data_IF_510235389367
#
_entry.id   IF_510235389367
#
_cell.length_a   1.000
_cell.length_b   1.000
_cell.length_c   1.000
_cell.angle_alpha   90.00
_cell.angle_beta   90.00
_cell.angle_gamma   90.00
#
_symmetry.space_group_name_H-M   'P 1'
#
loop_
_entity.id
_entity.type
_entity.pdbx_description
1 polymer ?
#
# COMPACT_ATOMS: atom_id res chain seq x y z
N UNK A 1 -6.61 9.98 -10.26
CA UNK A 1 -5.73 10.77 -10.32
C UNK A 1 -5.71 9.56 -8.79
N UNK A 2 -4.31 8.41 -8.60
CA UNK A 2 -3.89 8.10 -7.32
C UNK A 2 -3.58 9.66 -6.49
N UNK A 3 -2.78 10.02 -6.87
CA UNK A 3 -2.89 11.29 -5.46
C UNK A 3 -3.68 12.11 -5.23
N UNK A 4 -4.75 11.97 -5.72
CA UNK A 4 -5.97 13.01 -5.62
C UNK A 4 -6.57 12.30 -5.00
N UNK A 5 -7.21 10.64 -5.05
CA UNK A 5 -7.80 10.13 -4.73
C UNK A 5 -8.12 10.31 -2.91
N UNK A 6 -7.27 9.82 -2.17
CA UNK A 6 -6.98 9.56 -0.50
C UNK A 6 -7.46 11.02 -0.45
N UNK A 7 -7.27 12.09 -0.99
CA UNK A 7 -7.32 13.45 -0.40
C UNK A 7 -9.36 13.89 -0.68
N UNK A 8 -10.01 13.26 -1.51
CA UNK A 8 -11.40 13.28 -1.65
C UNK A 8 -11.88 12.09 -0.33
N UNK A 9 -11.15 10.76 -0.37
CA UNK A 9 -11.76 9.69 0.26
C UNK A 9 -11.45 10.06 1.71
N UNK A 10 -10.72 10.68 2.75
CA UNK A 10 -10.40 11.11 3.58
C UNK A 10 -10.43 12.44 3.54
N UNK A 11 -11.63 13.25 3.57
CA UNK A 11 -11.39 14.47 3.78
C UNK A 11 -11.11 15.17 5.38
N UNK A 12 -11.42 14.30 6.20
CA UNK A 12 -11.43 14.66 7.78
C UNK A 12 -9.87 14.48 8.33
N UNK A 13 -8.82 13.85 7.56
CA UNK A 13 -7.70 13.60 7.76
C UNK A 13 -6.47 14.34 7.23
N UNK A 14 -5.60 14.88 7.69
CA UNK A 14 -4.39 15.06 7.07
C UNK A 14 -3.54 14.27 6.03
N UNK A 15 -3.58 14.87 5.04
CA UNK A 15 -2.54 13.76 3.86
C UNK A 15 -0.95 14.53 4.34
N UNK A 16 0.23 13.49 3.88
CA UNK A 16 1.37 13.86 4.25
C UNK A 16 1.97 13.56 3.05
N UNK A 17 2.29 14.33 2.08
CA UNK A 17 3.05 13.88 0.85
C UNK A 17 5.12 13.84 1.09
N UNK A 18 5.57 13.43 0.12
CA UNK A 18 6.92 13.76 0.08
C UNK A 18 6.89 14.53 -0.50
N UNK A 19 8.20 15.70 -0.75
CA UNK A 19 8.54 16.67 -1.73
C UNK A 19 8.37 15.44 -3.22
N UNK A 20 7.87 16.25 -4.18
CA UNK A 20 7.48 15.57 -5.07
C UNK A 20 6.97 16.86 -6.37
N UNK A 21 7.97 17.94 -6.86
CA UNK A 21 7.80 19.05 -7.66
C UNK A 21 6.65 19.03 -8.53
N UNK A 22 6.69 17.87 -9.33
CA UNK A 22 5.09 17.84 -10.18
C UNK A 22 4.10 17.57 -9.81
N UNK A 23 3.94 16.47 -8.64
CA UNK A 23 2.65 16.99 -7.80
C UNK A 23 2.14 17.96 -6.97
N UNK A 24 3.41 18.36 -6.74
CA UNK A 24 2.62 19.56 -5.55
C UNK A 24 2.43 20.75 -6.67
N UNK A 25 3.01 21.02 -7.60
CA UNK A 25 2.22 21.77 -8.49
C UNK A 25 0.77 20.92 -9.11
N UNK A 26 0.69 20.10 -9.50
CA UNK A 26 -0.27 19.85 -9.71
C UNK A 26 -1.65 19.92 -8.58
N UNK A 27 -1.21 19.66 -7.66
CA UNK A 27 -1.84 19.83 -6.22
C UNK A 27 -2.34 21.25 -6.07
N UNK A 28 -1.51 22.00 -5.84
CA UNK A 28 -1.64 22.93 -5.91
C UNK A 28 -2.54 24.19 -6.62
N UNK A 29 -2.77 23.33 -7.55
CA UNK A 29 -3.59 23.96 -9.24
C UNK A 29 -5.16 23.73 -8.84
N UNK A 30 -5.32 23.06 -7.60
CA UNK A 30 -6.75 22.07 -7.34
C UNK A 30 -7.27 22.78 -6.52
N UNK A 31 -8.62 22.88 -6.20
CA UNK A 31 -9.10 23.74 -4.86
C UNK A 31 -10.45 22.05 -4.90
N UNK A 32 -10.14 21.56 -3.45
CA UNK A 32 -10.76 20.90 -2.70
C UNK A 32 -11.91 21.77 -1.98
N UNK A 33 -12.88 21.44 -2.02
CA UNK A 33 -14.21 22.11 -1.68
C UNK A 33 -14.88 20.94 -0.56
N UNK A 34 -15.45 21.38 0.12
CA UNK A 34 -16.91 20.67 1.04
C UNK A 34 -17.91 21.11 1.42
N UNK A 35 -19.04 21.20 1.11
CA UNK A 35 -20.16 22.53 1.14
C UNK A 35 -19.47 23.80 0.32
N UNK A 36 -19.51 24.87 1.13
CA UNK A 36 -18.84 25.91 1.35
C UNK A 36 -17.48 26.21 1.55
N UNK A 37 -16.89 25.07 1.81
CA UNK A 37 -15.14 25.17 3.24
C UNK A 37 -14.28 25.00 1.96
N UNK A 38 -13.52 25.24 1.94
CA UNK A 38 -12.01 24.75 1.12
C UNK A 38 -11.30 24.29 2.14
N UNK A 39 -10.80 23.06 1.62
CA UNK A 39 -10.26 21.88 2.26
C UNK A 39 -8.55 22.11 2.74
N UNK A 40 -7.75 22.35 3.34
CA UNK A 40 -6.56 22.95 3.44
C UNK A 40 -6.03 21.44 4.05
N UNK A 41 -5.98 20.39 3.39
CA UNK A 41 -5.71 18.80 5.02
C UNK A 41 -4.90 18.26 3.94
N UNK A 42 -3.87 18.85 3.36
CA UNK A 42 -2.42 18.18 2.87
C UNK A 42 -0.74 19.24 3.12
N UNK A 43 0.19 18.29 3.17
CA UNK A 43 0.99 18.95 3.08
C UNK A 43 2.09 18.32 2.64
N UNK A 44 3.27 18.94 2.16
CA UNK A 44 4.36 18.45 0.98
C UNK A 44 5.49 18.62 2.26
N UNK A 45 6.46 17.73 2.68
CA UNK A 45 7.72 17.34 3.87
C UNK A 45 8.53 17.03 3.01
N UNK A 46 9.99 17.12 3.26
CA UNK A 46 10.96 16.49 2.56
C UNK A 46 11.11 15.11 3.69
N UNK A 47 11.99 14.20 3.29
CA UNK A 47 11.99 12.74 3.65
C UNK A 47 12.82 12.71 4.50
N UNK A 48 14.22 13.58 4.63
CA UNK A 48 14.65 13.30 5.31
C UNK A 48 14.29 13.95 6.97
N UNK A 49 13.19 14.81 6.81
CA UNK A 49 12.74 15.81 7.93
C UNK A 49 11.63 14.86 8.86
N UNK A 50 10.79 13.58 8.09
CA UNK A 50 9.55 12.63 8.21
C UNK A 50 9.96 11.74 8.25
N UNK A 51 9.46 10.44 9.57
CA UNK A 51 9.93 9.22 9.70
C UNK A 51 9.30 8.65 9.09
N UNK A 52 8.06 9.32 9.26
CA UNK A 52 6.81 8.34 8.49
C UNK A 52 6.65 8.24 7.06
N UNK A 53 7.27 9.03 6.11
CA UNK A 53 7.53 9.27 4.80
C UNK A 53 9.02 8.00 4.39
N UNK A 54 10.01 8.00 5.76
CA UNK A 54 10.84 7.29 5.12
C UNK A 54 10.18 5.65 5.82
N UNK A 55 9.13 5.85 6.40
CA UNK A 55 9.00 4.42 6.62
C UNK A 55 7.91 3.89 5.27
N UNK A 56 7.37 5.08 4.89
CA UNK A 56 5.87 4.90 3.20
C UNK A 56 7.27 4.15 2.58
N UNK A 57 8.50 4.90 2.01
CA UNK A 57 9.25 4.77 1.59
C UNK A 57 9.54 3.09 1.33
N UNK A 58 10.01 2.63 2.25
CA UNK A 58 10.49 1.47 2.30
C UNK A 58 8.94 0.28 2.52
N UNK A 59 7.87 0.21 2.81
CA UNK A 59 6.97 -0.33 2.58
C UNK A 59 6.46 -0.08 0.99
N UNK A 60 6.97 1.17 0.15
CA UNK A 60 6.19 1.29 -0.68
C UNK A 60 7.19 0.39 -1.98
N UNK A 61 8.32 0.34 -1.68
CA UNK A 61 9.56 -0.38 -2.05
C UNK A 61 9.01 -1.94 -2.27
N UNK A 62 8.81 -2.32 -0.86
CA UNK A 62 8.83 -3.44 -0.19
C UNK A 62 7.31 -4.12 -1.30
N UNK A 63 6.38 -3.28 -1.50
CA UNK A 63 5.17 -3.34 -2.18
C UNK A 63 5.69 -3.61 -3.53
N UNK A 64 6.32 -2.74 -4.21
CA UNK A 64 6.59 -2.81 -5.09
C UNK A 64 7.53 -4.03 -5.75
N UNK A 65 8.57 -4.43 -5.33
CA UNK A 65 8.67 -6.13 -5.41
C UNK A 65 7.73 -6.98 -4.81
N UNK A 66 6.76 -7.15 -3.73
CA UNK A 66 6.17 -7.90 -4.04
C UNK A 66 5.08 -8.40 -5.36
N UNK A 67 4.51 -7.07 -5.69
CA UNK A 67 3.66 -7.09 -7.06
C UNK A 67 4.40 -7.49 -8.49
N UNK A 68 5.76 -6.81 -8.52
CA UNK A 68 6.29 -7.51 -9.43
C UNK A 68 6.85 -9.56 -9.46
N UNK A 69 6.58 -9.62 -8.57
CA UNK A 69 7.12 -10.88 -7.95
C UNK A 69 5.33 -12.20 -8.49
N UNK A 70 4.36 -11.48 -7.94
CA UNK A 70 3.05 -11.73 -8.29
C UNK A 70 3.03 -11.87 -9.68
N UNK A 71 3.36 -10.91 -10.45
CA UNK A 71 3.61 -10.58 -11.35
C UNK A 71 4.09 -11.27 -12.82
N UNK A 72 5.19 -11.79 -11.79
CA UNK A 72 6.22 -12.77 -12.88
C UNK A 72 6.20 -14.23 -12.17
N UNK A 73 5.40 -14.61 -11.49
CA UNK A 73 5.55 -15.87 -10.75
C UNK A 73 3.93 -16.25 -11.33
N UNK A 74 4.01 -17.61 -11.51
CA UNK A 74 2.69 -18.68 -11.59
C UNK A 74 2.17 -19.14 -10.07
N UNK A 75 0.79 -19.48 -9.66
CA UNK A 75 0.43 -20.16 -9.03
C UNK A 75 1.11 -20.90 -8.40
N UNK A 76 1.43 -21.56 -9.19
CA UNK A 76 2.56 -23.15 -8.75
C UNK A 76 3.76 -22.84 -8.04
N UNK A 77 4.56 -21.77 -8.83
CA UNK A 77 5.69 -21.43 -8.84
C UNK A 77 5.44 -20.15 -7.09
N UNK A 78 4.49 -19.74 -6.89
CA UNK A 78 3.99 -19.15 -5.53
C UNK A 78 3.71 -20.20 -4.96
N UNK A 79 3.37 -20.91 -4.81
CA UNK A 79 2.74 -22.00 -3.99
C UNK A 79 4.24 -23.37 -3.42
N UNK A 80 5.06 -23.21 -4.47
CA UNK A 80 6.50 -23.53 -4.26
C UNK A 80 7.39 -22.86 -2.91
N UNK A 81 7.24 -21.50 -3.20
CA UNK A 81 8.42 -20.71 -3.14
C UNK A 81 7.70 -19.79 -1.56
N UNK A 82 6.14 -20.01 -1.72
CA UNK A 82 5.84 -20.03 -0.20
C UNK A 82 6.21 -20.84 1.01
N UNK A 83 6.17 -22.07 0.66
CA UNK A 83 6.46 -23.50 1.21
C UNK A 83 7.79 -23.43 1.42
N UNK A 84 8.88 -23.39 0.73
CA UNK A 84 10.23 -22.90 1.12
C UNK A 84 10.57 -22.24 1.77
N UNK A 85 9.98 -20.70 1.90
CA UNK A 85 9.88 -19.65 2.84
C UNK A 85 9.76 -19.74 4.35
N UNK A 86 8.29 -21.31 4.29
CA UNK A 86 8.54 -21.67 5.81
C UNK A 86 9.69 -22.44 6.20
N UNK A 87 10.75 -22.75 5.59
CA UNK A 87 12.08 -23.18 5.80
C UNK A 87 12.41 -22.07 6.96
N UNK A 88 12.34 -20.44 6.32
CA UNK A 88 13.44 -19.56 6.67
C UNK A 88 12.59 -18.69 7.41
N UNK A 89 12.93 -18.40 8.81
CA UNK A 89 12.03 -18.28 9.96
C UNK A 89 11.72 -16.84 9.80
N UNK A 90 12.69 -16.02 9.37
CA UNK A 90 12.69 -14.68 9.51
C UNK A 90 11.82 -14.13 8.47
N UNK A 91 12.27 -14.61 7.26
CA UNK A 91 12.04 -14.44 6.04
C UNK A 91 10.02 -14.49 5.92
N UNK A 92 9.84 -15.79 6.21
CA UNK A 92 8.83 -16.14 6.72
C UNK A 92 7.73 -15.26 7.76
N UNK A 93 8.54 -14.95 8.56
CA UNK A 93 8.09 -13.88 9.87
C UNK A 93 7.43 -12.45 8.78
N UNK A 94 8.64 -11.78 8.22
CA UNK A 94 8.55 -10.41 7.62
C UNK A 94 7.07 -10.69 6.85
N UNK A 95 6.94 -11.91 5.84
CA UNK A 95 5.85 -11.69 5.11
C UNK A 95 4.63 -12.28 5.71
N UNK A 96 4.54 -12.79 6.46
CA UNK A 96 3.47 -12.61 7.51
C UNK A 96 2.95 -11.58 8.41
N UNK A 97 3.89 -10.78 8.52
CA UNK A 97 3.72 -8.90 9.40
C UNK A 97 3.80 -8.35 7.99
N UNK A 98 3.91 -8.54 7.04
CA UNK A 98 2.98 -7.82 5.74
C UNK A 98 1.54 -7.79 5.66
N UNK A 99 1.27 -9.08 5.63
CA UNK A 99 -0.24 -9.69 5.36
C UNK A 99 -1.18 -8.90 6.51
N UNK A 100 -0.39 -9.51 7.26
CA UNK A 100 -0.98 -9.17 8.98
C UNK A 100 -1.09 -7.18 8.99
N UNK A 101 -0.26 -6.41 8.26
CA UNK A 101 -0.20 -5.10 8.16
C UNK A 101 -1.54 -5.40 7.35
N UNK A 102 -1.52 -5.85 5.45
CA UNK A 102 -2.63 -5.34 4.69
C UNK A 102 -4.05 -5.69 5.36
N UNK A 103 -4.00 -7.04 5.99
CA UNK A 103 -5.16 -7.31 6.80
C UNK A 103 -5.96 -6.33 7.82
N UNK A 104 -5.13 -5.70 8.34
CA UNK A 104 -5.23 -5.17 9.50
C UNK A 104 -5.81 -3.45 8.88
N UNK A 105 -5.08 -2.74 7.63
CA UNK A 105 -5.53 -2.07 6.72
C UNK A 105 -7.05 -2.25 6.39
N UNK A 106 -7.32 -3.40 5.56
CA UNK A 106 -8.06 -3.53 5.08
C UNK A 106 -9.58 -3.60 6.08
N UNK A 107 -9.21 -4.01 7.34
CA UNK A 107 -10.61 -4.33 8.46
C UNK A 107 -10.68 -2.76 8.55
N UNK A 108 -9.29 -1.70 8.91
CA UNK A 108 -9.85 -0.71 9.22
C UNK A 108 -10.50 0.25 8.36
N UNK A 109 -10.04 0.13 7.23
CA UNK A 109 -10.69 0.47 6.20
C UNK A 109 -10.54 0.17 4.65
N UNK A 110 -11.61 -0.32 4.10
CA UNK A 110 -11.75 -0.69 2.81
C UNK A 110 -10.64 0.24 1.43
N UNK A 111 -10.87 1.47 2.04
CA UNK A 111 -10.32 2.73 1.32
C UNK A 111 -8.70 2.45 1.49
N UNK A 112 -8.15 2.49 2.20
CA UNK A 112 -7.22 1.92 1.81
C UNK A 112 -6.31 1.11 0.98
N UNK A 113 -7.31 0.10 0.24
CA UNK A 113 -6.47 -0.74 -0.49
C UNK A 113 -7.38 0.21 -1.82
N UNK A 114 -6.09 0.33 -2.02
CA UNK A 114 -6.22 0.88 -3.94
C UNK A 114 -4.94 -0.08 -4.68
N UNK A 115 -5.21 -0.73 -5.72
CA UNK A 115 -4.36 -1.45 -6.23
C UNK A 115 -5.22 -1.75 -8.04
N UNK A 116 -4.17 -0.97 -8.61
CA UNK A 116 -4.45 -0.90 -10.42
C UNK A 116 -3.64 -2.55 -10.73
N UNK A 117 -4.11 -3.73 -10.50
CA UNK A 117 -4.14 -5.02 -11.45
C UNK A 117 -4.74 -6.02 -11.76
N UNK A 118 -4.52 -6.81 -12.93
CA UNK A 118 -5.17 -7.36 -13.33
C UNK A 118 -5.75 -8.37 -12.62
N UNK A 119 -6.96 -9.03 -13.17
CA UNK A 119 -7.64 -10.16 -12.75
C UNK A 119 -6.92 -11.30 -11.95
N UNK A 120 -5.64 -11.75 -12.61
CA UNK A 120 -4.69 -12.98 -12.75
C UNK A 120 -3.99 -12.71 -11.64
N UNK A 121 -3.42 -11.48 -11.24
CA UNK A 121 -2.65 -10.71 -10.08
C UNK A 121 -3.81 -10.43 -8.72
N UNK A 122 -4.99 -10.13 -8.98
CA UNK A 122 -5.54 -10.28 -7.58
C UNK A 122 -6.07 -11.59 -7.21
N UNK A 123 -6.15 -12.81 -8.03
CA UNK A 123 -6.22 -14.54 -7.28
C UNK A 123 -5.01 -14.92 -7.27
N UNK A 124 -3.91 -14.23 -7.43
CA UNK A 124 -2.64 -14.77 -7.08
C UNK A 124 -2.23 -14.05 -5.83
N UNK A 125 -2.85 -13.03 -5.50
CA UNK A 125 -2.62 -12.13 -4.04
C UNK A 125 -3.89 -12.58 -3.12
N UNK A 126 -4.83 -13.54 -3.56
CA UNK A 126 -5.78 -13.63 -2.69
C UNK A 126 -5.35 -15.49 -2.43
N UNK A 127 -4.67 -15.83 -3.15
CA UNK A 127 -4.17 -17.20 -3.21
C UNK A 127 -3.39 -17.22 -1.82
N UNK A 128 -2.54 -16.06 -2.06
CA UNK A 128 -0.76 -16.25 -0.70
C UNK A 128 -1.75 -15.99 0.40
N UNK A 129 -2.93 -14.97 0.26
CA UNK A 129 -3.74 -14.90 1.75
C UNK A 129 -4.46 -16.19 2.19
N UNK A 130 -4.67 -17.26 1.43
CA UNK A 130 -5.32 -18.23 2.12
C UNK A 130 -4.51 -19.57 2.13
N UNK A 131 -3.00 -19.15 1.78
CA UNK A 131 -2.04 -20.22 1.74
C UNK A 131 -1.23 -19.58 3.30
N UNK A 132 -1.89 -18.69 3.41
CA UNK A 132 -1.30 -18.26 5.16
C UNK A 132 -2.15 -17.87 6.30
N UNK A 133 -3.47 -17.95 5.77
CA UNK A 133 -4.81 -17.74 6.67
C UNK A 133 -4.44 -18.55 8.09
N UNK A 134 -3.92 -19.49 8.17
CA UNK A 134 -3.46 -20.33 9.46
C UNK A 134 -2.50 -19.42 10.46
N UNK A 135 -1.46 -18.74 9.93
CA UNK A 135 -0.30 -17.86 10.60
C UNK A 135 -1.12 -16.57 10.71
N UNK A 136 -1.83 -15.94 9.91
CA UNK A 136 -2.84 -14.79 10.55
C UNK A 136 -3.62 -14.02 11.80
N UNK A 137 -3.69 -15.34 12.67
CA UNK A 137 -4.60 -15.41 13.76
C UNK A 137 -4.27 -16.00 14.50
#
# INVERSE_FOLDING_TARGET
MFYISPLKLFKNSIHIFDEEKEIEKLISNLKFIDDEKELLHYVFKKSEEDKMIQLSDVIAGLLGKYFDYIKGGSFIEIEKDIKKLKEHEIEYENLILLHKILKKSEDKCIGFLHNTCCIEEQKKISYIFEMLEEDLY
#
